data_IF_034222080866
#
_entry.id   IF_034222080866
#
_cell.length_a   1.000
_cell.length_b   1.000
_cell.length_c   1.000
_cell.angle_alpha   90.00
_cell.angle_beta   90.00
_cell.angle_gamma   90.00
#
_symmetry.space_group_name_H-M   'P 1'
#
loop_
_entity.id
_entity.type
_entity.pdbx_description
1 polymer ?
#
# COMPACT_ATOMS: atom_id res chain seq x y z
N UNK A 1 -9.47 -10.00 25.35
CA UNK A 1 -9.98 -11.15 25.14
C UNK A 1 -9.10 -11.89 24.12
N UNK A 2 -7.79 -12.50 24.40
CA UNK A 2 -6.83 -13.02 24.37
C UNK A 2 -7.91 -13.99 23.10
N UNK A 3 -7.18 -13.99 21.54
CA UNK A 3 -7.26 -14.93 20.61
C UNK A 3 -6.29 -16.37 21.26
N UNK A 4 -7.25 -17.20 21.28
CA UNK A 4 -6.63 -18.50 21.36
C UNK A 4 -5.33 -18.83 20.45
N UNK A 5 -4.33 -18.82 19.88
CA UNK A 5 -3.37 -19.55 19.10
C UNK A 5 -3.79 -20.80 18.90
N UNK A 6 -4.14 -21.20 16.94
CA UNK A 6 -4.93 -22.18 16.68
C UNK A 6 -4.34 -23.61 17.22
N UNK A 7 -5.14 -24.35 17.97
CA UNK A 7 -5.30 -25.37 18.20
C UNK A 7 -4.64 -26.49 17.18
N UNK A 8 -3.83 -27.59 16.43
CA UNK A 8 -3.65 -27.81 15.48
C UNK A 8 -5.04 -28.73 15.13
N UNK A 9 -4.96 -28.50 14.06
CA UNK A 9 -6.35 -29.43 13.59
C UNK A 9 -5.86 -30.02 11.88
N UNK A 10 -6.22 -31.05 11.23
CA UNK A 10 -5.87 -31.39 10.32
C UNK A 10 -5.68 -30.30 9.07
N UNK A 11 -4.70 -29.94 8.40
CA UNK A 11 -4.52 -29.42 7.47
C UNK A 11 -4.33 -29.91 6.27
N UNK A 12 -5.44 -30.59 5.26
CA UNK A 12 -4.83 -30.56 3.66
C UNK A 12 -3.51 -30.97 3.33
N UNK A 13 -3.47 -31.27 2.66
CA UNK A 13 -2.03 -30.83 1.34
C UNK A 13 -2.39 -30.02 0.76
N UNK A 14 -1.34 -29.29 0.22
CA UNK A 14 -1.31 -28.32 -0.58
C UNK A 14 -1.88 -28.47 -1.89
N UNK A 15 -1.91 -29.80 -2.45
CA UNK A 15 -2.59 -30.29 -4.16
C UNK A 15 -3.67 -30.74 -3.52
N UNK A 16 -4.37 -30.67 -2.96
CA UNK A 16 -5.82 -30.98 -2.53
C UNK A 16 -6.63 -29.99 -2.94
N UNK A 17 -6.16 -28.46 -3.11
CA UNK A 17 -6.86 -26.95 -3.72
C UNK A 17 -6.06 -26.56 -4.99
N UNK A 18 -6.72 -25.91 -5.71
CA UNK A 18 -6.46 -25.48 -6.52
C UNK A 18 -6.73 -24.47 -6.75
N UNK A 19 -5.98 -23.38 -6.45
CA UNK A 19 -6.63 -22.15 -6.48
C UNK A 19 -5.35 -21.05 -7.45
N UNK A 20 -6.34 -19.60 -8.16
CA UNK A 20 -5.93 -19.11 -8.84
C UNK A 20 -6.59 -17.54 -8.33
N UNK A 21 -5.46 -16.37 -8.60
CA UNK A 21 -5.88 -15.17 -8.18
C UNK A 21 -5.20 -14.23 -8.83
N UNK A 22 -6.41 -13.57 -9.67
CA UNK A 22 -6.10 -12.69 -10.90
C UNK A 22 -7.05 -11.66 -10.67
N UNK A 23 -6.56 -10.84 -11.83
CA UNK A 23 -6.63 -8.83 -11.78
C UNK A 23 -7.93 -8.48 -12.71
N UNK A 24 -8.69 -8.05 -12.93
CA UNK A 24 -9.97 -8.08 -13.33
C UNK A 24 -9.54 -6.42 -14.00
N UNK A 25 -9.74 -6.14 -15.47
CA UNK A 25 -10.22 -7.11 -16.06
C UNK A 25 -8.56 -7.85 -16.12
N UNK A 26 -8.72 -9.32 -16.72
CA UNK A 26 -7.56 -10.23 -16.91
C UNK A 26 -6.86 -9.50 -17.95
N UNK A 27 -6.73 -9.04 -18.37
CA UNK A 27 -5.85 -8.04 -20.04
C UNK A 27 -4.79 -7.02 -18.45
N UNK A 28 -4.66 -7.31 -17.75
CA UNK A 28 -4.12 -6.43 -16.65
C UNK A 28 -2.89 -7.48 -16.48
N UNK A 29 -1.56 -7.33 -16.90
CA UNK A 29 -0.14 -8.05 -16.19
C UNK A 29 0.20 -7.40 -15.09
N UNK A 30 0.26 -8.49 -14.24
CA UNK A 30 0.70 -8.09 -12.51
C UNK A 30 1.82 -7.46 -12.97
N UNK A 31 2.94 -8.12 -13.89
CA UNK A 31 4.32 -7.57 -13.70
C UNK A 31 4.31 -6.02 -14.26
N UNK A 32 3.36 -5.57 -15.00
CA UNK A 32 3.45 -4.19 -15.59
C UNK A 32 2.06 -3.22 -14.62
N UNK A 33 1.90 -3.69 -13.58
CA UNK A 33 0.70 -2.89 -13.03
C UNK A 33 1.11 -1.57 -12.66
N UNK A 34 2.41 -1.85 -11.66
CA UNK A 34 2.81 -0.66 -11.54
C UNK A 34 2.77 0.53 -12.93
N UNK A 35 3.09 0.49 -14.02
CA UNK A 35 3.28 1.16 -15.26
C UNK A 35 1.94 1.42 -15.90
N UNK A 36 0.92 0.71 -16.15
CA UNK A 36 -0.77 0.62 -16.99
C UNK A 36 -1.51 1.30 -15.18
N UNK A 37 -1.19 1.29 -13.80
CA UNK A 37 -2.08 1.56 -12.81
C UNK A 37 -2.29 3.06 -12.60
N UNK A 38 -3.49 3.59 -11.89
CA UNK A 38 -3.13 4.86 -11.83
C UNK A 38 -3.45 5.15 -10.34
N UNK A 39 -3.08 5.57 -10.13
CA UNK A 39 -3.48 6.16 -8.07
C UNK A 39 -4.84 6.29 -8.45
N UNK A 40 -5.76 6.15 -7.27
CA UNK A 40 -7.42 6.12 -7.06
C UNK A 40 -8.30 5.23 -8.15
N UNK A 41 -7.48 4.32 -9.15
CA UNK A 41 -8.18 3.61 -9.42
C UNK A 41 -8.58 2.15 -8.97
N UNK A 42 -9.60 1.44 -8.69
CA UNK A 42 -9.96 0.65 -7.77
C UNK A 42 -9.46 -0.58 -8.23
N UNK A 43 -8.87 -1.48 -7.63
CA UNK A 43 -8.13 -2.87 -8.44
C UNK A 43 -9.21 -3.81 -8.07
N UNK A 44 -9.61 -4.62 -9.21
CA UNK A 44 -10.08 -5.90 -8.72
C UNK A 44 -10.12 -7.21 -8.57
N UNK A 45 -9.77 -7.96 -7.49
CA UNK A 45 -9.01 -9.62 -7.52
C UNK A 45 -10.25 -10.20 -7.74
N UNK A 46 -9.77 -11.40 -8.57
CA UNK A 46 -10.62 -12.17 -8.78
C UNK A 46 -9.87 -13.53 -8.24
N UNK A 47 -10.77 -14.21 -6.96
CA UNK A 47 -10.02 -15.00 -6.38
C UNK A 47 -10.90 -16.89 -7.24
N UNK A 48 -10.27 -17.88 -7.95
CA UNK A 48 -11.39 -19.11 -8.19
C UNK A 48 -10.58 -20.03 -7.37
N UNK A 49 -11.30 -20.90 -6.81
CA UNK A 49 -10.82 -22.33 -6.11
C UNK A 49 -11.66 -23.35 -6.65
N UNK A 50 -10.74 -24.62 -6.53
CA UNK A 50 -11.38 -26.25 -6.77
C UNK A 50 -11.11 -26.92 -5.55
N UNK A 51 -11.42 -28.02 -4.94
CA UNK A 51 -11.24 -28.66 -4.45
C UNK A 51 -11.62 -29.71 -4.86
N UNK A 52 -10.41 -31.10 -4.54
CA UNK A 52 -9.99 -32.42 -5.05
C UNK A 52 -10.79 -33.32 -3.81
N UNK A 53 -10.91 -34.19 -4.32
CA UNK A 53 -11.61 -35.16 -3.60
C UNK A 53 -10.64 -35.71 -2.15
N UNK A 54 -9.46 -35.35 -2.44
CA UNK A 54 -8.41 -36.09 -1.35
C UNK A 54 -8.76 -34.82 -0.05
N UNK A 55 -9.11 -33.53 -0.48
CA UNK A 55 -9.07 -32.61 0.14
C UNK A 55 -9.73 -32.86 2.03
N UNK A 56 -11.26 -33.62 1.31
CA UNK A 56 -12.05 -34.10 2.37
C UNK A 56 -11.84 -34.91 3.08
N UNK A 57 -11.14 -36.09 2.68
CA UNK A 57 -10.74 -37.16 3.29
C UNK A 57 -9.31 -36.73 4.52
N UNK A 58 -8.52 -36.13 3.66
CA UNK A 58 -7.32 -35.21 4.56
C UNK A 58 -7.99 -34.39 5.58
N UNK A 59 -8.76 -33.37 5.35
CA UNK A 59 -9.22 -32.36 6.61
C UNK A 59 -10.26 -33.13 7.57
N UNK A 60 -10.80 -34.60 7.13
CA UNK A 60 -11.77 -35.25 7.89
C UNK A 60 -13.26 -34.99 8.28
N UNK A 61 -13.68 -33.63 6.79
CA UNK A 61 -14.50 -33.13 6.85
C UNK A 61 -15.52 -33.82 5.83
N UNK A 62 -17.06 -33.75 5.71
CA UNK A 62 -18.00 -34.41 5.08
C UNK A 62 -17.80 -33.09 4.09
N UNK A 63 -18.70 -34.07 2.62
CA UNK A 63 -18.94 -32.66 1.22
C UNK A 63 -20.19 -31.99 2.47
N UNK A 64 -20.88 -32.32 3.20
CA UNK A 64 -22.00 -31.50 3.18
C UNK A 64 -21.65 -30.52 4.31
N UNK A 65 -20.59 -30.01 4.66
CA UNK A 65 -20.02 -29.22 5.77
C UNK A 65 -19.72 -27.63 4.96
N UNK A 66 -20.14 -26.60 5.45
CA UNK A 66 -19.52 -25.62 5.19
C UNK A 66 -18.38 -24.98 5.08
N UNK A 67 -18.07 -25.19 3.92
CA UNK A 67 -16.48 -24.59 3.53
C UNK A 67 -16.27 -23.15 2.58
N UNK A 68 -15.64 -22.67 3.20
CA UNK A 68 -15.81 -20.91 2.35
C UNK A 68 -14.11 -20.57 1.81
N UNK A 69 -14.51 -19.95 1.04
CA UNK A 69 -13.37 -19.81 0.28
C UNK A 69 -13.00 -17.90 0.48
N UNK A 70 -11.34 -17.12 1.14
CA UNK A 70 -11.41 -16.27 1.49
C UNK A 70 -10.92 -15.91 1.07
N UNK A 71 -10.83 -14.49 0.20
CA UNK A 71 -9.42 -14.03 -0.49
C UNK A 71 -9.24 -12.49 0.68
N UNK A 72 -7.71 -12.85 0.12
CA UNK A 72 -7.45 -11.07 1.24
C UNK A 72 -6.54 -10.58 0.52
N UNK A 73 -7.05 -9.71 0.44
CA UNK A 73 -5.94 -8.34 -0.18
C UNK A 73 -5.51 -7.76 0.90
N UNK A 74 -3.90 -7.03 1.11
CA UNK A 74 -3.79 -6.63 2.22
C UNK A 74 -2.06 -5.04 1.52
N UNK A 75 -2.51 -3.99 1.79
CA UNK A 75 -1.25 -3.05 1.40
C UNK A 75 -0.69 -2.60 2.83
N UNK A 76 0.61 -2.85 3.23
CA UNK A 76 1.16 -2.94 4.24
C UNK A 76 1.97 -1.55 4.80
N UNK A 77 2.03 -0.75 3.49
CA UNK A 77 2.36 0.81 3.35
C UNK A 77 0.96 1.50 3.89
N UNK A 78 0.03 1.26 3.49
CA UNK A 78 -1.11 2.08 3.76
C UNK A 78 -2.01 1.16 5.00
N UNK A 79 -1.47 0.63 5.60
CA UNK A 79 -2.09 -0.12 6.73
C UNK A 79 -3.49 -0.92 6.57
N UNK A 80 -3.69 -1.36 5.36
CA UNK A 80 -5.17 -1.31 4.86
C UNK A 80 -4.87 -2.98 4.52
N UNK A 81 -6.35 -3.48 4.88
CA UNK A 81 -6.64 -4.97 4.77
C UNK A 81 -8.12 -4.89 4.06
N UNK A 82 -8.50 -5.95 3.40
CA UNK A 82 -9.56 -6.12 2.23
C UNK A 82 -9.56 -7.47 2.58
N UNK A 83 -11.14 -8.13 3.00
CA UNK A 83 -11.78 -9.48 2.76
C UNK A 83 -12.65 -9.60 1.74
N UNK A 84 -12.89 -10.47 0.89
CA UNK A 84 -13.65 -11.16 0.75
C UNK A 84 -14.26 -12.56 0.91
N UNK A 85 -15.18 -13.46 0.61
CA UNK A 85 -15.41 -14.91 1.00
C UNK A 85 -17.03 -15.28 0.13
N UNK A 86 -17.01 -16.64 0.12
CA UNK A 86 -17.79 -17.05 -0.69
C UNK A 86 -17.75 -18.56 -0.69
N UNK A 87 -18.38 -19.75 -0.38
CA UNK A 87 -18.86 -20.91 -0.06
C UNK A 87 -18.56 -21.16 -1.43
N UNK A 88 -17.73 -22.95 -1.24
CA UNK A 88 -17.66 -23.93 -2.38
C UNK A 88 -19.07 -24.45 -2.65
N UNK A 89 -19.54 -24.72 -3.68
CA UNK A 89 -20.38 -25.43 -4.17
C UNK A 89 -20.25 -26.45 -5.00
N UNK A 90 -21.13 -27.19 -5.63
CA UNK A 90 -20.71 -28.47 -6.50
C UNK A 90 -21.58 -28.26 -7.44
N UNK A 91 -20.31 -27.93 -8.91
CA UNK A 91 -20.58 -27.88 -10.20
C UNK A 91 -19.95 -29.01 -10.77
N UNK A 92 -20.50 -29.29 -11.73
CA UNK A 92 -20.16 -30.29 -13.04
C UNK A 92 -19.17 -31.22 -12.15
N UNK A 93 -19.62 -31.98 -10.90
CA UNK A 93 -18.90 -33.14 -10.07
C UNK A 93 -17.76 -32.39 -9.47
N UNK A 94 -17.19 -31.22 -9.40
CA UNK A 94 -15.94 -30.53 -8.47
C UNK A 94 -16.95 -29.83 -7.55
N UNK A 95 -16.32 -29.22 -6.70
CA UNK A 95 -16.14 -28.03 -5.74
C UNK A 95 -15.59 -27.34 -5.96
N UNK A 96 -16.46 -26.16 -6.77
CA UNK A 96 -15.83 -24.88 -7.10
C UNK A 96 -16.37 -23.62 -6.36
N UNK A 97 -15.73 -22.57 -5.74
CA UNK A 97 -15.75 -21.14 -5.43
C UNK A 97 -15.40 -20.43 -6.01
N UNK A 98 -15.59 -18.83 -6.17
CA UNK A 98 -15.36 -17.59 -6.97
C UNK A 98 -15.54 -16.69 -6.65
N UNK A 99 -15.03 -15.66 -6.26
CA UNK A 99 -15.50 -14.49 -5.44
C UNK A 99 -14.66 -13.49 -6.57
N UNK A 100 -15.56 -12.14 -6.05
CA UNK A 100 -14.20 -11.19 -6.36
C UNK A 100 -14.20 -9.86 -5.70
N UNK A 101 -12.99 -9.75 -5.02
CA UNK A 101 -12.75 -8.52 -4.17
C UNK A 101 -12.61 -6.74 -4.51
N UNK A 102 -12.90 -6.10 -4.74
CA UNK A 102 -12.49 -4.25 -4.59
C UNK A 102 -11.84 -4.16 -3.48
N UNK A 103 -10.52 -3.66 -4.26
CA UNK A 103 -9.88 -2.82 -3.55
C UNK A 103 -10.07 -1.28 -4.18
N UNK A 104 -10.13 -0.20 -2.83
CA UNK A 104 -10.04 1.06 -3.31
C UNK A 104 -8.69 1.95 -3.68
N UNK A 105 -8.81 2.22 -4.83
CA UNK A 105 -7.31 2.44 -5.33
C UNK A 105 -7.25 3.86 -4.62
N UNK A 106 -7.56 4.36 -3.79
CA UNK A 106 -7.25 5.81 -2.98
C UNK A 106 -6.70 5.12 -1.45
N UNK A 107 -6.82 4.23 -1.31
CA UNK A 107 -6.57 3.53 0.18
C UNK A 107 -5.30 2.44 -0.23
N UNK A 108 -4.63 2.43 -1.20
CA UNK A 108 -3.46 1.60 -1.50
C UNK A 108 -2.40 2.45 -2.01
N UNK A 109 -1.19 2.02 -1.78
CA UNK A 109 0.19 2.31 -2.19
C UNK A 109 1.32 1.26 -2.56
N UNK A 110 2.60 2.06 -2.95
CA UNK A 110 3.52 1.09 -3.05
C UNK A 110 3.30 -0.07 -3.78
N UNK A 111 2.65 -1.54 -2.80
CA UNK A 111 2.63 -2.65 -3.15
C UNK A 111 1.43 -3.68 -2.28
N UNK A 112 0.84 -4.62 -3.04
CA UNK A 112 -0.07 -5.30 -2.11
C UNK A 112 0.13 -6.38 -2.35
N UNK A 113 -0.23 -7.32 -1.26
CA UNK A 113 -0.24 -8.66 -0.92
C UNK A 113 -1.27 -9.33 -1.17
N UNK A 114 -2.09 -10.59 -2.33
CA UNK A 114 -3.24 -11.01 -2.30
C UNK A 114 -3.33 -12.25 -1.85
N UNK A 115 -4.04 -13.02 -1.25
CA UNK A 115 -3.90 -14.12 -0.58
C UNK A 115 -5.03 -14.70 -0.24
N UNK A 116 -5.23 -16.68 -1.07
CA UNK A 116 -6.27 -17.11 -0.58
C UNK A 116 -6.52 -18.74 0.48
N UNK A 117 -7.85 -18.44 0.81
CA UNK A 117 -7.64 -19.52 1.96
C UNK A 117 -8.50 -20.23 2.16
N UNK A 118 -8.74 -21.40 2.23
CA UNK A 118 -10.22 -22.27 2.15
C UNK A 118 -9.92 -22.50 4.29
N UNK A 119 -11.33 -22.35 4.34
CA UNK A 119 -11.87 -21.87 6.13
C UNK A 119 -13.09 -23.16 6.48
N UNK A 120 -13.20 -23.58 7.47
CA UNK A 120 -14.03 -24.79 7.44
C UNK A 120 -13.98 -25.05 8.71
N UNK A 121 -14.71 -26.39 9.20
CA UNK A 121 -14.58 -27.16 10.78
C UNK A 121 -13.52 -27.75 10.79
N UNK A 122 -12.65 -27.43 10.75
CA UNK A 122 -11.21 -28.02 11.26
C UNK A 122 -11.24 -29.33 12.51
N UNK A 123 -10.75 -30.27 12.30
CA UNK A 123 -10.49 -31.59 13.44
C UNK A 123 -9.99 -31.26 14.19
N UNK A 124 -9.78 -31.18 15.16
CA UNK A 124 -8.67 -31.09 15.99
C UNK A 124 -8.02 -32.32 17.37
N UNK A 125 -9.02 -33.26 16.84
CA UNK A 125 -8.34 -34.79 17.78
C UNK A 125 -8.78 -34.44 18.84
N UNK A 126 -9.48 -33.80 19.28
CA UNK A 126 -10.09 -33.72 21.16
C UNK A 126 -10.68 -34.80 21.44
N UNK A 127 -10.14 -35.59 22.53
CA UNK A 127 -11.44 -36.46 23.35
C UNK A 127 -12.38 -35.35 23.54
N UNK A 128 -12.72 -34.49 23.75
CA UNK A 128 -13.37 -33.68 24.41
C UNK A 128 -14.42 -33.37 23.34
N UNK A 129 -15.85 -33.37 22.89
CA UNK A 129 -16.53 -32.98 22.27
C UNK A 129 -16.58 -31.87 21.97
N UNK A 130 -17.37 -30.87 23.03
CA UNK A 130 -17.02 -29.42 22.64
C UNK A 130 -15.78 -28.98 22.09
N UNK A 131 -14.77 -29.06 21.99
CA UNK A 131 -13.34 -29.15 21.44
C UNK A 131 -13.14 -30.01 20.63
N UNK A 132 -13.89 -31.05 19.55
CA UNK A 132 -13.24 -31.50 18.75
C UNK A 132 -13.03 -30.61 17.48
N UNK A 133 -13.81 -29.81 17.28
CA UNK A 133 -14.25 -28.64 16.01
C UNK A 133 -14.02 -27.49 16.00
N UNK A 134 -12.74 -26.95 15.51
CA UNK A 134 -12.82 -25.58 15.20
C UNK A 134 -13.62 -24.71 14.02
N UNK A 135 -14.81 -24.20 14.77
CA UNK A 135 -15.44 -23.55 13.43
C UNK A 135 -14.59 -22.21 12.90
N UNK A 136 -14.51 -22.58 11.70
CA UNK A 136 -13.66 -21.58 10.58
C UNK A 136 -12.21 -21.52 11.11
N UNK A 137 -11.32 -22.72 11.28
CA UNK A 137 -10.42 -22.95 10.76
C UNK A 137 -10.04 -22.79 9.58
N UNK A 138 -8.52 -21.90 9.59
CA UNK A 138 -7.43 -22.13 8.08
C UNK A 138 -7.46 -24.00 8.05
N UNK A 139 -8.05 -24.08 6.57
CA UNK A 139 -7.80 -26.04 6.76
C UNK A 139 -6.40 -25.37 5.14
N UNK A 140 -6.85 -24.73 4.51
CA UNK A 140 -5.87 -24.38 4.06
C UNK A 140 -5.26 -23.00 3.57
N UNK A 141 -4.05 -22.66 2.85
CA UNK A 141 -3.86 -21.44 2.41
C UNK A 141 -2.45 -21.33 1.27
N UNK A 142 -2.96 -20.68 0.45
CA UNK A 142 -2.08 -20.63 -0.36
C UNK A 142 -0.44 -20.58 -0.48
N UNK A 143 0.33 -21.45 -0.70
CA UNK A 143 1.99 -21.52 -0.18
C UNK A 143 2.71 -19.93 -0.46
N UNK A 144 2.27 -19.51 -1.26
CA UNK A 144 2.95 -18.05 -1.57
C UNK A 144 2.16 -17.01 -1.94
N UNK A 145 1.73 -15.54 -1.44
CA UNK A 145 0.94 -14.86 -1.74
C UNK A 145 1.33 -13.92 -2.98
N UNK A 146 0.39 -13.82 -3.40
CA UNK A 146 0.50 -13.21 -4.85
C UNK A 146 1.39 -11.46 -4.60
N UNK A 147 2.16 -11.03 -4.99
CA UNK A 147 2.95 -9.85 -4.61
C UNK A 147 2.40 -8.93 -5.67
N UNK A 148 1.55 -7.51 -5.51
CA UNK A 148 1.74 -6.75 -6.48
C UNK A 148 1.96 -5.60 -6.65
N UNK A 149 3.63 -5.28 -7.18
CA UNK A 149 3.94 -4.05 -7.13
C UNK A 149 2.84 -2.93 -7.85
N UNK A 150 2.73 -1.79 -7.00
CA UNK A 150 1.34 -0.51 -7.77
C UNK A 150 2.88 0.19 -7.80
N UNK A 151 4.00 0.12 -7.24
CA UNK A 151 4.97 1.12 -7.46
C UNK A 151 6.46 0.61 -7.63
N UNK A 152 7.52 0.89 -8.80
CA UNK A 152 8.94 0.39 -8.97
C UNK A 152 9.65 0.40 -7.80
N UNK A 153 10.33 0.15 -6.98
CA UNK A 153 11.26 -0.25 -5.76
C UNK A 153 12.10 0.27 -5.99
N UNK A 154 12.42 1.28 -7.31
CA UNK A 154 13.24 2.36 -7.26
C UNK A 154 12.98 3.34 -7.95
N UNK A 155 11.18 3.83 -8.01
CA UNK A 155 10.68 5.18 -9.10
C UNK A 155 11.44 5.93 -7.91
N UNK A 156 11.02 6.99 -8.90
CA UNK A 156 11.45 9.08 -8.59
C UNK A 156 10.14 9.13 -7.52
N UNK A 157 10.43 9.83 -6.82
CA UNK A 157 9.46 10.33 -6.01
C UNK A 157 8.00 9.89 -5.72
N UNK A 158 7.07 9.83 -5.14
CA UNK A 158 5.90 8.59 -5.26
C UNK A 158 4.61 9.97 -5.94
N UNK A 159 4.89 9.91 -7.39
CA UNK A 159 3.79 10.66 -8.00
C UNK A 159 3.20 9.88 -9.07
N UNK A 160 1.45 10.18 -8.97
CA UNK A 160 0.47 9.79 -9.68
C UNK A 160 -0.11 11.07 -10.45
N UNK A 161 -0.91 10.49 -11.16
CA UNK A 161 -1.17 11.63 -12.77
C UNK A 161 -2.67 11.38 -12.44
N UNK A 162 -3.53 12.28 -12.19
CA UNK A 162 -5.03 12.21 -12.39
C UNK A 162 -5.89 13.02 -12.57
N UNK A 163 -7.22 13.03 -12.76
CA UNK A 163 -7.85 14.25 -13.00
C UNK A 163 -8.41 14.92 -12.02
N UNK A 164 -8.17 16.32 -11.61
CA UNK A 164 -8.45 17.01 -10.30
C UNK A 164 -10.06 17.31 -10.75
N UNK A 165 -10.54 17.64 -11.27
CA UNK A 165 -11.88 17.92 -12.07
C UNK A 165 -12.54 16.61 -11.71
N UNK A 166 -12.10 15.59 -12.14
CA UNK A 166 -12.61 14.05 -11.76
C UNK A 166 -12.45 13.61 -10.08
N UNK A 167 -12.01 14.30 -9.25
CA UNK A 167 -11.81 14.24 -7.85
C UNK A 167 -12.03 15.03 -7.07
N UNK A 168 -12.85 16.27 -7.34
CA UNK A 168 -13.11 17.04 -6.84
C UNK A 168 -11.82 18.32 -6.24
N UNK A 169 -10.65 18.13 -6.73
CA UNK A 169 -9.61 18.96 -6.66
C UNK A 169 -9.49 20.15 -7.11
N UNK A 170 -9.11 20.68 -6.53
CA UNK A 170 -8.65 22.80 -7.09
C UNK A 170 -7.78 22.36 -8.53
N UNK A 171 -8.28 22.94 -9.70
CA UNK A 171 -7.93 23.28 -11.03
C UNK A 171 -5.93 23.79 -10.65
N UNK A 172 -5.41 23.01 -10.07
CA UNK A 172 -3.85 23.59 -10.26
C UNK A 172 -2.77 22.48 -10.90
N UNK A 173 -1.42 23.17 -11.22
CA UNK A 173 -1.18 22.14 -12.39
C UNK A 173 -0.38 20.84 -11.43
N UNK A 174 -0.56 20.38 -10.13
CA UNK A 174 -0.09 19.82 -9.00
C UNK A 174 -0.45 19.86 -7.93
N UNK A 175 -0.56 19.09 -6.93
CA UNK A 175 -0.61 19.22 -5.46
C UNK A 175 0.06 18.00 -4.58
N UNK A 176 1.09 18.68 -3.91
CA UNK A 176 1.31 17.55 -3.10
C UNK A 176 0.56 17.36 -1.90
N UNK A 177 0.48 15.89 -1.40
CA UNK A 177 -0.54 15.53 -0.41
C UNK A 177 -0.23 14.85 0.80
N UNK A 178 -0.23 15.29 2.31
CA UNK A 178 0.55 14.30 3.40
C UNK A 178 -0.45 13.16 3.76
N UNK A 179 -0.45 11.93 4.08
CA UNK A 179 -1.30 11.46 5.15
C UNK A 179 -1.55 11.94 6.39
N UNK A 180 -2.90 12.75 6.87
CA UNK A 180 -2.96 12.68 8.14
C UNK A 180 -2.61 12.20 9.45
N UNK A 181 -2.33 11.11 9.04
CA UNK A 181 -1.84 10.30 10.18
C UNK A 181 -0.58 9.54 10.57
N UNK A 182 0.05 9.75 8.90
CA UNK A 182 1.38 9.69 8.93
C UNK A 182 2.57 10.02 10.38
N UNK A 183 3.03 9.13 10.52
CA UNK A 183 4.24 9.11 11.98
C UNK A 183 5.70 9.57 11.14
N UNK A 184 6.68 9.82 11.68
CA UNK A 184 7.90 10.18 11.51
C UNK A 184 8.38 8.93 10.92
N UNK A 185 8.29 7.81 11.11
CA UNK A 185 8.80 6.55 10.71
C UNK A 185 8.25 5.67 9.54
N UNK A 186 7.02 6.75 9.18
CA UNK A 186 6.95 5.46 7.84
C UNK A 186 7.35 6.16 6.72
N UNK A 187 7.08 4.93 5.62
CA UNK A 187 8.09 5.38 4.49
C UNK A 187 7.68 6.30 3.63
N UNK A 188 8.53 7.16 2.85
CA UNK A 188 8.11 8.15 1.92
C UNK A 188 6.78 8.21 1.10
N UNK A 189 6.55 6.97 0.08
CA UNK A 189 5.67 6.77 -0.36
C UNK A 189 4.54 6.38 0.03
N UNK A 190 4.39 5.99 1.28
CA UNK A 190 3.39 5.88 2.29
C UNK A 190 2.60 6.79 2.94
N UNK A 191 3.57 8.19 3.11
CA UNK A 191 3.45 9.12 3.99
C UNK A 191 3.46 10.55 3.13
N UNK A 192 3.87 10.76 2.03
CA UNK A 192 3.61 12.15 0.96
C UNK A 192 3.75 11.47 -0.53
N UNK A 193 2.42 12.20 -1.19
CA UNK A 193 2.41 12.14 -2.52
C UNK A 193 1.97 13.12 -3.46
N UNK A 194 2.97 13.55 -4.62
CA UNK A 194 2.63 14.18 -5.72
C UNK A 194 1.64 13.54 -6.43
N UNK A 195 0.63 14.62 -6.57
CA UNK A 195 -0.54 14.53 -7.33
C UNK A 195 -0.39 15.24 -9.11
N UNK A 196 -0.14 14.94 -10.34
CA UNK A 196 -0.22 15.91 -11.43
C UNK A 196 -1.56 15.81 -11.63
N UNK A 197 -2.24 17.12 -12.25
CA UNK A 197 -2.92 17.44 -12.78
C UNK A 197 -3.25 17.01 -14.09
N UNK A 198 -4.04 15.82 -14.82
CA UNK A 198 -3.99 15.53 -15.93
C UNK A 198 -5.05 16.72 -16.90
N UNK A 199 -5.64 16.67 -16.42
CA UNK A 199 -6.89 18.06 -17.11
C UNK A 199 -5.94 19.30 -17.67
N UNK A 200 -4.70 19.66 -17.22
CA UNK A 200 -4.26 20.79 -17.98
C UNK A 200 -2.72 19.85 -18.56
N UNK A 201 -3.21 20.86 -20.03
CA UNK A 201 -1.73 20.36 -20.70
C UNK A 201 -0.41 20.57 -20.31
N UNK A 202 -0.27 21.52 -19.75
CA UNK A 202 1.15 21.86 -19.31
C UNK A 202 1.75 21.01 -18.51
N UNK A 203 0.63 20.25 -18.00
CA UNK A 203 1.08 19.11 -17.02
C UNK A 203 1.71 17.65 -17.70
N UNK A 204 1.47 17.24 -18.65
CA UNK A 204 1.99 16.78 -19.54
C UNK A 204 3.15 16.48 -19.71
N UNK A 205 4.18 17.24 -19.67
CA UNK A 205 5.61 17.32 -19.63
C UNK A 205 5.86 16.62 -18.33
N UNK A 206 5.37 16.61 -17.40
CA UNK A 206 5.78 16.48 -15.90
C UNK A 206 5.56 14.68 -16.21
N UNK A 207 4.49 14.36 -16.72
CA UNK A 207 3.89 13.22 -16.81
C UNK A 207 4.99 12.20 -17.42
N UNK A 208 5.15 12.77 -18.71
CA UNK A 208 6.47 12.25 -19.19
C UNK A 208 8.19 12.51 -19.28
N UNK A 209 8.31 13.10 -18.17
CA UNK A 209 9.79 13.45 -17.65
C UNK A 209 10.46 14.24 -18.40
N UNK A 210 9.19 15.00 -19.37
CA UNK A 210 10.23 16.23 -19.95
C UNK A 210 10.13 17.54 -19.44
N UNK A 211 9.44 17.82 -18.77
CA UNK A 211 9.55 18.88 -18.07
C UNK A 211 10.51 19.60 -17.79
N UNK A 212 10.75 20.88 -17.53
CA UNK A 212 11.73 22.20 -17.35
C UNK A 212 12.39 21.68 -16.14
N UNK A 213 13.46 21.99 -15.58
CA UNK A 213 14.25 22.19 -14.58
C UNK A 213 13.80 23.00 -13.98
N UNK A 214 13.33 24.34 -14.37
CA UNK A 214 12.35 25.23 -13.26
C UNK A 214 10.73 24.76 -12.60
N UNK A 215 10.47 23.43 -13.43
CA UNK A 215 9.12 23.10 -13.12
C UNK A 215 8.96 21.73 -12.09
N UNK A 216 10.13 20.89 -12.34
CA UNK A 216 10.88 20.11 -11.39
C UNK A 216 11.28 20.87 -10.21
N UNK A 217 11.96 22.21 -10.08
CA UNK A 217 12.38 22.82 -9.03
C UNK A 217 11.43 23.61 -8.41
N UNK A 218 10.41 23.98 -9.20
CA UNK A 218 8.89 24.47 -8.14
C UNK A 218 8.16 22.83 -7.54
N UNK A 219 8.64 22.11 -8.22
CA UNK A 219 7.31 20.82 -7.50
C UNK A 219 8.40 20.41 -6.23
N UNK A 220 9.89 20.22 -6.45
CA UNK A 220 10.69 20.12 -5.22
C UNK A 220 10.46 21.10 -3.94
N UNK A 221 10.19 22.62 -4.45
CA UNK A 221 9.98 22.82 -3.32
C UNK A 221 8.39 22.78 -2.52
N UNK A 222 7.41 22.57 -3.29
CA UNK A 222 6.27 22.37 -2.73
C UNK A 222 6.38 21.03 -1.27
N UNK A 223 7.49 20.05 -2.46
CA UNK A 223 7.70 18.30 -1.69
C UNK A 223 8.11 19.62 -0.25
N UNK A 224 9.18 20.38 -0.27
CA UNK A 224 9.89 20.52 0.97
C UNK A 224 8.74 21.05 1.95
N UNK A 225 8.20 22.19 1.42
CA UNK A 225 6.93 22.58 2.24
C UNK A 225 5.93 21.99 3.09
N UNK A 226 5.28 20.80 2.48
CA UNK A 226 4.37 19.99 2.84
C UNK A 226 5.18 18.80 3.79
N UNK A 227 6.93 18.13 3.14
CA UNK A 227 7.10 17.15 4.11
C UNK A 227 7.88 17.83 5.66
N UNK A 228 8.28 18.96 4.98
CA UNK A 228 8.99 20.07 6.50
C UNK A 228 7.51 20.55 7.43
N UNK A 229 6.50 20.97 6.90
CA UNK A 229 5.37 21.47 8.21
C UNK A 229 4.72 20.30 8.42
N UNK A 230 4.30 19.26 7.79
CA UNK A 230 4.12 17.85 8.21
C UNK A 230 4.85 17.21 9.53
N UNK A 231 5.95 17.18 9.54
CA UNK A 231 7.20 16.80 10.50
C UNK A 231 6.93 17.97 11.52
N UNK A 232 6.64 19.45 11.38
CA UNK A 232 6.95 20.60 12.20
C UNK A 232 5.42 20.24 12.82
N UNK A 233 4.24 19.83 12.31
CA UNK A 233 2.93 19.50 13.08
C UNK A 233 3.15 18.73 14.44
N UNK A 234 4.19 17.92 14.30
CA UNK A 234 4.64 16.61 15.36
C UNK A 234 5.23 17.33 16.10
N UNK A 235 6.06 18.08 16.19
CA UNK A 235 7.24 18.56 17.11
C UNK A 235 6.79 18.82 18.57
N UNK A 236 5.81 19.04 18.79
CA UNK A 236 5.03 18.94 20.42
C UNK A 236 4.10 18.16 20.76
N UNK A 237 3.86 16.83 20.03
CA UNK A 237 2.89 15.49 20.07
C UNK A 237 4.44 14.49 20.52
N UNK A 238 4.87 14.71 19.62
CA UNK A 238 6.33 13.17 19.36
C UNK A 238 6.79 13.27 20.75
N UNK A 239 6.53 13.12 21.96
CA UNK A 239 7.37 12.58 23.39
C UNK A 239 8.15 11.19 22.72
N UNK A 240 9.37 11.28 22.70
CA UNK A 240 10.64 9.94 23.45
C UNK A 240 11.41 9.80 22.02
N UNK A 241 11.61 9.97 21.50
CA UNK A 241 12.63 9.45 20.04
C UNK A 241 12.87 10.84 19.33
N UNK A 242 14.35 11.44 19.59
CA UNK A 242 14.52 12.78 18.25
C UNK A 242 14.45 12.35 16.65
N UNK A 243 13.73 12.76 16.15
CA UNK A 243 13.32 12.76 14.49
C UNK A 243 14.86 12.61 14.15
N UNK A 244 15.55 13.02 14.52
CA UNK A 244 17.07 12.39 14.24
C UNK A 244 17.22 11.06 14.55
N UNK A 245 17.30 10.65 15.48
CA UNK A 245 17.26 8.87 15.62
C UNK A 245 16.60 8.23 14.44
N UNK A 246 15.45 8.81 14.74
CA UNK A 246 14.75 7.80 13.86
C UNK A 246 15.23 8.12 11.83
N UNK A 247 15.40 9.18 11.77
CA UNK A 247 16.28 9.85 10.73
C UNK A 247 17.18 8.86 10.21
N UNK A 248 18.59 8.46 11.14
CA UNK A 248 19.39 7.48 11.61
C UNK A 248 18.88 6.39 11.03
N UNK A 249 17.80 5.68 11.96
CA UNK A 249 17.95 4.55 11.86
C UNK A 249 16.89 4.03 10.67
N UNK A 250 16.09 4.67 9.54
CA UNK A 250 16.06 4.25 8.40
C UNK A 250 15.78 5.15 7.39
N UNK A 251 16.81 5.36 6.28
CA UNK A 251 16.97 6.27 5.63
C UNK A 251 15.70 6.11 4.40
N UNK A 252 14.31 5.27 4.50
CA UNK A 252 13.48 5.59 3.53
C UNK A 252 12.42 6.16 4.06
N UNK A 253 12.74 6.56 5.58
CA UNK A 253 11.38 6.99 6.38
C UNK A 253 11.73 8.20 5.83
N UNK A 254 9.97 9.35 6.03
CA UNK A 254 9.61 10.70 6.46
C UNK A 254 10.90 11.44 7.17
N UNK A 255 11.14 10.80 8.01
CA UNK A 255 11.72 11.76 9.29
C UNK A 255 13.43 11.98 8.14
N UNK A 256 13.83 10.46 8.12
CA UNK A 256 15.01 10.98 7.01
C UNK A 256 15.01 11.79 6.07
N UNK A 257 14.11 11.69 5.54
CA UNK A 257 13.52 12.96 3.93
C UNK A 257 13.48 14.05 4.70
N UNK A 258 13.00 14.34 5.85
CA UNK A 258 12.80 16.13 6.12
C UNK A 258 14.37 16.34 6.22
N UNK A 259 14.95 15.48 7.50
CA UNK A 259 16.33 16.25 7.59
C UNK A 259 17.02 15.68 6.12
N UNK A 260 17.30 15.25 5.21
CA UNK A 260 17.77 15.86 4.00
C UNK A 260 17.28 16.91 3.51
N UNK A 261 15.87 17.06 3.60
CA UNK A 261 15.72 18.46 3.15
C UNK A 261 16.45 19.72 3.82
N UNK A 262 16.05 19.51 4.91
CA UNK A 262 16.78 20.62 6.18
C UNK A 262 18.43 20.62 5.86
N UNK A 263 19.08 20.22 6.04
CA UNK A 263 20.72 19.58 5.20
C UNK A 263 20.50 20.78 3.99
N UNK A 264 19.62 20.56 2.53
CA UNK A 264 20.34 20.82 1.25
C UNK A 264 19.53 22.24 1.59
N UNK A 265 18.55 22.72 2.84
CA UNK A 265 18.42 24.09 2.89
C UNK A 265 19.91 24.88 3.78
N UNK A 266 20.69 23.81 4.40
CA UNK A 266 22.09 24.99 5.30
C UNK A 266 20.99 24.91 6.55
N UNK A 267 19.71 24.17 6.92
CA UNK A 267 19.20 24.34 8.26
C UNK A 267 19.53 23.27 9.14
N UNK A 268 19.53 22.97 10.71
CA UNK A 268 19.46 21.84 11.06
C UNK A 268 17.60 21.55 10.88
N UNK A 269 17.86 20.62 11.33
CA UNK A 269 16.24 19.63 11.32
C UNK A 269 15.25 20.88 12.17
N UNK A 270 15.38 20.83 13.42
CA UNK A 270 14.74 21.44 13.91
C UNK A 270 14.30 23.08 13.73
N UNK A 271 15.42 23.66 13.21
CA UNK A 271 15.59 24.98 12.83
C UNK A 271 13.83 24.63 11.26
N UNK A 272 14.68 24.03 10.62
CA UNK A 272 13.08 23.39 9.18
C UNK A 272 11.91 23.47 9.98
N UNK A 273 12.03 22.68 9.87
CA UNK A 273 10.78 21.88 11.05
C UNK A 273 9.58 23.54 11.59
N UNK A 274 11.10 24.12 12.60
CA UNK A 274 10.07 25.70 13.26
C UNK A 274 9.86 26.19 11.83
N UNK A 275 11.08 26.94 11.09
CA UNK A 275 10.61 27.59 10.05
C UNK A 275 9.26 27.63 9.21
N UNK A 276 9.16 25.83 8.70
CA UNK A 276 7.90 25.40 8.36
C UNK A 276 6.41 25.75 8.74
N UNK A 277 6.52 26.11 10.43
CA UNK A 277 5.68 26.27 11.14
C UNK A 277 4.88 28.12 11.24
N UNK A 278 6.64 28.54 11.29
CA UNK A 278 6.40 30.10 11.70
C UNK A 278 6.42 30.70 10.73
N UNK A 279 6.99 30.47 9.71
CA UNK A 279 7.42 31.61 8.43
C UNK A 279 7.62 30.18 6.88
N UNK A 280 5.96 29.85 6.56
CA UNK A 280 6.35 29.19 5.32
C UNK A 280 6.74 29.67 3.94
N UNK A 281 6.60 31.35 4.43
CA UNK A 281 7.14 31.77 2.98
C UNK A 281 8.72 31.71 3.03
N UNK A 282 8.77 32.29 4.42
CA UNK A 282 10.54 31.78 4.66
C UNK A 282 11.26 30.95 3.82
N UNK A 283 10.38 30.03 4.19
CA UNK A 283 10.70 28.69 4.61
C UNK A 283 10.45 28.32 2.52
N UNK A 284 9.94 28.78 1.65
CA UNK A 284 9.65 28.50 0.17
C UNK A 284 10.76 29.51 -0.55
N UNK A 285 11.10 30.36 0.01
CA UNK A 285 11.87 31.20 -0.68
C UNK A 285 13.41 30.56 -0.39
N UNK A 286 13.89 29.85 0.92
CA UNK A 286 15.15 29.32 0.78
C UNK A 286 15.32 27.78 0.23
N UNK A 287 13.98 27.51 -0.11
CA UNK A 287 13.81 26.45 -0.61
C UNK A 287 14.07 26.96 -2.39
N UNK A 288 13.50 27.67 -2.95
CA UNK A 288 13.70 28.18 -4.34
C UNK A 288 15.47 28.53 -4.40
N UNK A 289 15.69 28.88 -3.39
CA UNK A 289 17.19 29.47 -3.38
C UNK A 289 17.66 28.09 -3.57
N UNK A 290 18.27 27.37 -2.65
CA UNK A 290 19.16 25.89 -2.34
C UNK A 290 18.42 25.57 -4.03
N UNK A 291 17.81 25.41 -4.44
CA UNK A 291 17.49 24.17 -5.65
C UNK A 291 18.01 24.71 -6.71
N UNK A 292 18.04 26.25 -6.71
CA UNK A 292 18.45 27.28 -7.88
C UNK A 292 20.37 27.52 -7.78
N UNK A 293 20.67 27.04 -6.08
CA UNK A 293 22.08 26.73 -6.53
C UNK A 293 22.50 25.59 -6.37
N UNK A 294 21.74 24.03 -6.46
CA UNK A 294 22.37 22.82 -6.50
C UNK A 294 22.21 22.47 -7.94
N UNK A 295 21.30 22.43 -9.06
CA UNK A 295 20.93 22.48 -10.29
C UNK A 295 22.27 23.74 -11.44
N UNK A 296 22.62 23.90 -10.70
CA UNK A 296 23.60 24.97 -11.49
C UNK A 296 25.20 23.92 -11.25
N UNK A 297 25.34 23.49 -10.22
CA UNK A 297 26.67 22.61 -9.87
C UNK A 297 26.96 21.53 -10.35
N UNK A 298 25.99 20.97 -10.42
CA UNK A 298 25.85 19.48 -11.52
C UNK A 298 25.87 19.44 -12.93
N UNK A 299 25.64 21.03 -13.75
CA UNK A 299 25.50 20.96 -15.01
C UNK A 299 26.60 21.74 -15.40
N UNK A 300 28.05 21.80 -14.79
CA UNK A 300 29.37 22.01 -15.13
C UNK A 300 30.79 20.91 -14.80
#
# INVERSE_FOLDING_TARGET
MAIIESRPYLTPSASSVEATISLVPENLDIERIGDDWTSGDDLTFRCVATLEDSFWTEALIDQGEDILLVLVVACTSARARWRAQAPFEAVDGLWRAELDLVVDGGEIAVDLTADAWVVGPGRTGSSNAAHAVHQGAKLWQRNSPMWIPLERPNADFPTSALSFSATGRRAVPWSVETATDAEPHWSISGSVRLYVNTDLEICHSIVEGTASEDVYSAITCDIHLAVLHQIGSWRDSVNGVSLDATADDDHGCLAAMGANIARSLGLTFDEACRLAIEDPLGLAVRSRESVMYYGKVEAA
#
